data_IF_428407916861
#
_entry.id   IF_428407916861
#
_cell.length_a   1.000
_cell.length_b   1.000
_cell.length_c   1.000
_cell.angle_alpha   90.00
_cell.angle_beta   90.00
_cell.angle_gamma   90.00
#
_symmetry.space_group_name_H-M   'P 1'
#
loop_
_entity.id
_entity.type
_entity.pdbx_description
1 polymer ?
#
# COMPACT_ATOMS: atom_id res chain seq x y z
N UNK A 1 -10.30 2.01 13.96
CA UNK A 1 -9.79 3.01 12.90
C UNK A 1 -8.27 3.06 12.92
N UNK A 2 -7.98 4.08 12.03
CA UNK A 2 -6.35 4.13 11.96
C UNK A 2 -5.76 4.26 13.47
N UNK A 3 -6.32 5.21 14.26
CA UNK A 3 -5.82 5.67 15.52
C UNK A 3 -5.71 4.12 16.43
N UNK A 4 -6.71 3.04 15.82
CA UNK A 4 -5.59 1.73 17.09
C UNK A 4 -4.65 0.77 16.65
N UNK A 5 -4.23 1.87 15.83
CA UNK A 5 -2.18 1.25 15.29
C UNK A 5 -1.69 1.54 16.74
N UNK A 6 -2.49 2.72 17.99
CA UNK A 6 -1.35 3.49 18.44
C UNK A 6 -1.80 2.04 19.61
N UNK A 7 -2.26 1.60 20.17
CA UNK A 7 -2.86 0.78 21.16
C UNK A 7 -1.56 -0.38 21.24
N UNK A 8 -1.12 -0.31 22.52
CA UNK A 8 0.00 -0.63 23.64
C UNK A 8 0.74 -2.59 23.15
N UNK A 9 -0.46 -3.21 22.97
CA UNK A 9 -0.66 -4.83 22.42
C UNK A 9 -0.73 -5.77 21.07
N UNK A 10 -0.99 -4.26 19.96
CA UNK A 10 -0.86 -4.46 18.54
C UNK A 10 0.69 -5.01 17.72
N UNK A 11 0.86 -6.24 17.30
CA UNK A 11 1.41 -6.33 16.33
C UNK A 11 1.49 -6.02 14.90
N UNK A 12 2.08 -5.11 14.66
CA UNK A 12 2.15 -4.19 13.22
C UNK A 12 3.31 -4.64 12.34
N UNK A 13 2.69 -5.42 11.50
CA UNK A 13 3.83 -5.26 10.17
C UNK A 13 3.98 -4.43 8.97
N UNK A 14 5.14 -4.27 8.28
CA UNK A 14 4.78 -3.31 7.47
C UNK A 14 6.21 -3.83 6.78
N UNK A 15 6.56 -3.43 5.28
CA UNK A 15 7.49 -3.09 4.05
C UNK A 15 9.15 -2.87 5.33
N UNK A 16 9.93 -3.59 4.74
CA UNK A 16 11.35 -2.97 4.85
C UNK A 16 11.07 -1.36 4.47
N UNK A 17 11.94 -0.55 5.12
CA UNK A 17 12.10 1.00 4.70
C UNK A 17 12.90 1.32 2.79
N UNK A 18 13.52 0.37 2.63
CA UNK A 18 13.76 0.59 1.50
C UNK A 18 12.89 -0.05 0.40
N UNK A 19 11.94 -1.21 0.64
CA UNK A 19 11.12 -1.31 -0.28
C UNK A 19 9.79 -0.12 -0.18
N UNK A 20 9.47 0.26 -1.36
CA UNK A 20 8.50 1.42 -1.60
C UNK A 20 7.45 1.54 -0.88
N UNK A 21 6.41 0.62 -0.54
CA UNK A 21 5.79 0.52 0.32
C UNK A 21 6.18 0.78 2.16
N UNK A 22 7.07 -0.03 1.79
CA UNK A 22 7.72 0.18 4.10
C UNK A 22 7.92 2.10 4.00
N UNK A 23 8.57 2.63 2.57
CA UNK A 23 8.55 4.11 2.78
C UNK A 23 7.45 4.83 2.75
N UNK A 24 7.06 4.30 2.02
CA UNK A 24 5.52 5.07 1.95
C UNK A 24 4.75 5.26 3.07
N UNK A 25 4.81 4.06 3.71
CA UNK A 25 3.84 3.98 5.37
C UNK A 25 4.39 4.62 6.05
N UNK A 26 5.49 4.64 6.24
CA UNK A 26 6.38 5.75 6.97
C UNK A 26 5.86 7.12 7.14
N UNK A 27 6.14 7.27 5.47
CA UNK A 27 5.89 8.80 5.32
C UNK A 27 4.52 9.41 5.54
N UNK A 28 3.59 8.28 5.24
CA UNK A 28 1.93 8.32 5.48
C UNK A 28 1.94 8.70 7.33
N UNK A 29 2.23 7.59 7.99
CA UNK A 29 2.39 7.74 9.35
C UNK A 29 2.95 8.96 9.79
N UNK A 30 4.12 9.87 9.07
CA UNK A 30 4.66 10.82 9.87
C UNK A 30 3.85 12.04 9.95
N UNK A 31 3.27 11.69 7.86
CA UNK A 31 2.24 13.19 7.96
C UNK A 31 0.56 12.77 8.39
N UNK A 32 0.52 12.02 8.47
CA UNK A 32 -1.14 11.58 9.72
C UNK A 32 -0.49 12.46 11.20
N UNK A 33 0.72 11.91 12.13
CA UNK A 33 1.34 13.05 12.93
C UNK A 33 1.47 13.88 12.97
N UNK A 34 1.72 14.75 11.45
CA UNK A 34 1.61 16.03 11.86
C UNK A 34 0.80 17.06 11.23
N UNK A 35 -0.49 15.74 10.89
CA UNK A 35 -1.58 16.78 10.44
C UNK A 35 -2.51 17.44 11.61
N UNK A 36 -2.30 17.26 13.11
CA UNK A 36 -3.12 17.97 14.14
C UNK A 36 -4.32 17.03 14.25
N UNK A 37 -4.73 15.65 13.64
CA UNK A 37 -5.87 14.73 13.47
C UNK A 37 -5.47 13.34 14.01
N UNK A 38 -4.03 13.26 14.42
CA UNK A 38 -3.59 12.01 15.35
C UNK A 38 -3.37 12.54 16.60
N UNK A 39 -3.48 11.03 17.86
CA UNK A 39 -3.08 11.36 18.47
C UNK A 39 -1.78 12.09 18.86
N UNK A 40 -1.73 12.21 20.44
CA UNK A 40 -0.21 12.89 20.30
C UNK A 40 1.02 12.46 20.37
N UNK A 41 1.23 11.13 20.37
CA UNK A 41 2.78 10.26 20.03
C UNK A 41 2.33 9.41 18.79
N UNK A 42 1.24 9.17 18.10
CA UNK A 42 0.79 8.31 17.74
C UNK A 42 1.77 7.75 16.24
N UNK A 43 3.29 8.49 15.76
CA UNK A 43 4.04 8.65 15.25
C UNK A 43 4.83 7.07 16.17
N UNK A 44 5.54 7.62 17.36
CA UNK A 44 6.14 7.20 18.40
C UNK A 44 5.37 5.54 18.40
N UNK A 45 4.24 5.47 18.88
CA UNK A 45 3.14 4.56 19.28
C UNK A 45 3.50 3.64 18.38
N UNK A 46 2.82 3.79 17.13
CA UNK A 46 3.05 3.18 15.62
C UNK A 46 4.25 2.73 15.67
N UNK A 47 5.59 3.12 15.99
CA UNK A 47 6.82 2.33 15.77
C UNK A 47 7.39 1.60 16.48
N UNK A 48 6.87 1.61 17.86
CA UNK A 48 6.87 0.67 18.87
C UNK A 48 6.04 -0.74 18.79
N UNK A 49 5.18 -0.48 18.03
CA UNK A 49 4.11 -1.85 17.58
C UNK A 49 4.66 -2.40 16.48
N UNK A 50 5.38 -2.07 15.85
CA UNK A 50 6.42 -2.73 14.73
C UNK A 50 7.11 -3.95 14.69
N UNK A 51 6.37 -4.95 14.81
CA UNK A 51 6.20 -6.03 15.21
C UNK A 51 7.46 -6.95 14.21
N UNK A 52 7.27 -6.96 13.13
CA UNK A 52 8.25 -7.10 12.02
C UNK A 52 8.23 -6.49 10.50
N UNK A 53 9.21 -6.69 9.90
CA UNK A 53 9.62 -5.81 8.57
C UNK A 53 9.56 -6.69 7.50
N UNK A 54 9.27 -6.86 6.46
CA UNK A 54 8.92 -7.72 5.68
C UNK A 54 9.51 -7.23 3.99
N UNK A 55 10.18 -7.95 3.01
CA UNK A 55 10.95 -7.74 2.30
C UNK A 55 9.91 -7.22 1.31
N UNK A 56 8.82 -7.97 1.12
CA UNK A 56 7.55 -7.20 0.24
C UNK A 56 6.27 -6.77 0.84
N UNK A 57 5.47 -6.73 0.32
CA UNK A 57 3.81 -6.47 0.63
C UNK A 57 3.12 -7.79 0.41
N UNK A 58 3.64 -8.79 -0.15
CA UNK A 58 3.15 -9.92 0.04
C UNK A 58 3.20 -10.71 1.39
N UNK A 59 3.98 -10.45 1.50
CA UNK A 59 4.96 -11.63 3.17
C UNK A 59 3.87 -10.25 4.21
N UNK A 60 3.72 -8.94 3.89
CA UNK A 60 3.10 -8.68 5.26
C UNK A 60 1.17 -9.32 5.26
N UNK A 61 0.60 -9.03 3.84
CA UNK A 61 -0.44 -9.10 3.82
C UNK A 61 -0.48 -11.17 4.46
N UNK A 62 0.58 -11.98 3.99
CA UNK A 62 0.27 -13.45 4.48
C UNK A 62 0.45 -13.35 5.89
N UNK A 63 0.88 -12.36 6.47
CA UNK A 63 1.06 -12.29 8.18
C UNK A 63 0.28 -12.51 8.77
N UNK A 64 -0.74 -10.97 8.51
CA UNK A 64 -2.01 -10.63 8.32
C UNK A 64 -2.70 -11.71 8.58
N UNK A 65 -3.51 -12.12 7.38
CA UNK A 65 -3.73 -13.48 7.00
C UNK A 65 -3.88 -14.62 8.00
N UNK A 66 -2.69 -14.90 8.17
CA UNK A 66 -2.00 -15.95 9.27
C UNK A 66 -2.35 -15.53 10.50
N UNK A 67 -2.54 -14.72 11.13
CA UNK A 67 -2.80 -13.79 12.38
C UNK A 67 -1.56 -14.00 12.96
N UNK A 68 -0.47 -13.82 12.34
CA UNK A 68 1.26 -13.66 12.61
C UNK A 68 0.85 -12.33 13.04
N UNK A 69 0.13 -11.09 12.80
CA UNK A 69 -0.01 -9.64 12.75
C UNK A 69 -1.17 -9.28 13.37
N UNK A 70 -1.52 -8.58 13.88
CA UNK A 70 -2.78 -8.08 13.55
C UNK A 70 -3.24 -6.72 13.06
N UNK A 71 -2.48 -5.87 12.28
CA UNK A 71 -2.88 -5.29 11.39
C UNK A 71 -1.25 -5.17 10.37
N UNK A 72 -1.22 -4.89 9.35
CA UNK A 72 -0.33 -4.50 7.94
C UNK A 72 -0.95 -3.40 7.13
N UNK A 73 0.39 -2.16 6.59
CA UNK A 73 0.12 -1.42 5.68
C UNK A 73 0.98 -1.66 4.45
N UNK A 74 0.06 -1.83 3.61
CA UNK A 74 -0.23 -2.01 1.89
C UNK A 74 -0.77 -1.72 1.25
N UNK A 75 -0.52 -1.71 -0.16
CA UNK A 75 -1.61 -0.48 -1.02
C UNK A 75 -2.50 -1.14 -1.07
N UNK A 76 -3.64 -0.32 -1.42
CA UNK A 76 -5.38 -0.49 -1.41
C UNK A 76 -5.45 -2.09 -2.83
N UNK A 77 -4.69 -1.83 -4.01
CA UNK A 77 -4.63 -2.87 -5.05
C UNK A 77 -4.35 -4.26 -4.18
N UNK A 78 -3.24 -4.77 -3.25
CA UNK A 78 -3.17 -5.22 -2.41
C UNK A 78 -3.98 -6.19 -1.55
N UNK A 79 -5.16 -5.23 -0.97
CA UNK A 79 -6.63 -5.66 -0.18
C UNK A 79 -7.20 -5.86 -1.06
N UNK A 80 -7.56 -5.32 -2.45
CA UNK A 80 -8.51 -5.36 -3.54
C UNK A 80 -7.98 -7.20 -3.70
N UNK A 81 -6.93 -7.28 -4.50
CA UNK A 81 -6.45 -8.42 -4.44
C UNK A 81 -6.84 -9.87 -3.68
N UNK A 82 -6.35 -9.38 -2.44
CA UNK A 82 -6.87 -10.31 -1.36
C UNK A 82 -7.82 -10.66 -1.12
N UNK A 83 -8.68 -10.00 -1.11
CA UNK A 83 -10.52 -9.95 -1.45
C UNK A 83 -11.22 -10.97 -2.43
N UNK A 84 -10.94 -10.61 -3.86
CA UNK A 84 -10.65 -11.18 -5.63
C UNK A 84 -10.05 -13.00 -5.05
N UNK A 85 -9.37 -13.23 -4.38
CA UNK A 85 -8.89 -14.18 -3.78
C UNK A 85 -9.56 -15.30 -3.08
N UNK A 86 -10.61 -14.36 -2.39
CA UNK A 86 -11.39 -15.07 -1.06
C UNK A 86 -10.73 -15.17 0.36
N UNK A 87 -10.26 -14.25 0.65
CA UNK A 87 -9.06 -13.56 1.74
C UNK A 87 -9.35 -12.44 2.06
N UNK A 88 -10.52 -11.94 2.54
CA UNK A 88 -10.84 -10.72 2.78
C UNK A 88 -10.22 -9.75 3.99
N UNK A 89 -9.91 -8.70 3.79
CA UNK A 89 -8.99 -8.28 5.43
C UNK A 89 -10.02 -6.84 5.29
N UNK A 90 -10.18 -6.70 6.40
CA UNK A 90 -10.64 -5.09 7.27
C UNK A 90 -9.53 -4.04 6.29
N UNK A 91 -10.00 -2.97 5.90
CA UNK A 91 -9.51 -2.01 5.05
C UNK A 91 -9.70 -0.79 6.23
N UNK A 92 -8.38 -0.28 6.55
CA UNK A 92 -8.69 1.39 7.16
C UNK A 92 -7.87 2.12 6.85
N UNK A 93 -7.99 3.20 6.08
CA UNK A 93 -7.85 3.96 5.49
C UNK A 93 -7.23 5.65 6.10
N UNK A 94 -5.67 6.11 5.74
CA UNK A 94 -5.89 7.44 5.91
C UNK A 94 -6.72 8.30 5.96
N UNK A 95 -6.51 9.21 6.73
CA UNK A 95 -7.38 10.36 6.88
C UNK A 95 -7.44 11.05 5.81
N UNK A 96 -8.50 11.78 5.23
CA UNK A 96 -8.52 12.81 3.93
C UNK A 96 -6.91 13.78 4.42
N UNK A 97 -6.34 14.10 3.03
CA UNK A 97 -5.41 15.53 3.13
C UNK A 97 -3.63 14.31 3.82
N UNK A 98 -3.71 13.13 4.14
CA UNK A 98 -2.49 12.46 4.33
C UNK A 98 -2.11 12.25 3.00
N UNK A 99 -0.90 12.14 2.45
CA UNK A 99 0.15 12.14 1.29
C UNK A 99 -0.01 10.70 1.31
N UNK A 100 -1.18 9.47 0.55
CA UNK A 100 -0.52 8.51 0.05
C UNK A 100 -0.72 7.25 -1.03
N UNK A 101 -0.35 8.37 -1.96
CA UNK A 101 -0.25 8.33 -3.73
C UNK A 101 0.93 7.79 -4.24
N UNK A 102 0.77 6.70 -4.38
CA UNK A 102 2.02 5.78 -4.80
C UNK A 102 2.16 6.18 -6.52
N UNK A 103 2.72 5.95 -7.35
CA UNK A 103 2.85 5.99 -9.04
C UNK A 103 3.81 4.86 -9.15
N UNK A 104 3.02 4.25 -10.46
CA UNK A 104 3.31 3.05 -10.78
C UNK A 104 4.04 3.83 -12.42
N UNK A 105 5.18 3.54 -12.56
CA UNK A 105 5.72 4.16 -13.82
C UNK A 105 5.70 3.11 -15.10
N UNK A 106 5.83 2.66 -16.33
CA UNK A 106 6.08 1.76 -17.11
C UNK A 106 6.61 2.41 -18.24
N UNK A 107 7.67 1.39 -18.79
CA UNK A 107 8.66 2.09 -19.74
C UNK A 107 8.82 0.85 -20.57
N UNK A 108 9.17 1.23 -22.14
CA UNK A 108 9.84 -0.09 -22.62
C UNK A 108 11.46 0.17 -22.43
N UNK A 109 11.55 -1.13 -22.10
CA UNK A 109 12.98 -1.54 -22.08
C UNK A 109 14.13 -0.91 -23.38
N UNK A 110 15.43 -0.79 -22.90
CA UNK A 110 16.18 -0.20 -24.02
C UNK A 110 16.76 -1.80 -25.18
N UNK A 111 16.71 -2.87 -24.32
CA UNK A 111 16.66 -4.06 -25.51
C UNK A 111 15.97 -4.96 -25.85
N UNK A 112 14.48 -4.25 -25.57
CA UNK A 112 13.11 -5.31 -25.86
C UNK A 112 12.71 -4.91 -27.14
N UNK A 113 11.87 -5.95 -27.07
CA UNK A 113 10.90 -5.64 -28.55
C UNK A 113 10.25 -3.91 -28.37
N UNK A 114 10.52 -3.61 -29.49
CA UNK A 114 9.53 -2.32 -29.62
C UNK A 114 8.50 -2.47 -30.22
N UNK A 115 8.08 -3.01 -31.28
CA UNK A 115 7.28 -3.41 -31.82
C UNK A 115 5.47 -4.23 -31.14
N UNK A 116 5.83 -4.57 -29.69
CA UNK A 116 5.05 -5.31 -28.37
C UNK A 116 5.43 -4.48 -27.54
N UNK A 117 6.40 -3.73 -27.09
CA UNK A 117 6.15 -2.83 -26.03
C UNK A 117 5.64 -1.42 -26.34
N UNK A 118 5.19 -0.88 -27.44
CA UNK A 118 3.86 0.05 -27.49
C UNK A 118 2.97 -0.15 -27.31
N UNK A 119 2.17 -1.22 -28.11
CA UNK A 119 1.28 -1.53 -28.23
C UNK A 119 0.72 -1.64 -26.91
N UNK A 120 1.54 -2.59 -25.68
CA UNK A 120 0.93 -3.06 -24.38
C UNK A 120 1.44 -1.78 -23.82
N UNK A 121 2.33 -0.58 -23.99
CA UNK A 121 1.79 0.51 -22.99
C UNK A 121 0.56 1.36 -23.60
N UNK A 122 0.43 0.65 -24.62
CA UNK A 122 -0.70 1.86 -25.11
C UNK A 122 -2.30 1.52 -25.15
N UNK A 123 -1.90 -0.02 -24.43
CA UNK A 123 -3.26 -1.08 -24.01
C UNK A 123 -3.32 -0.56 -22.11
N UNK A 124 -2.53 -0.30 -21.79
CA UNK A 124 -2.47 -0.04 -20.36
C UNK A 124 -2.80 0.90 -20.27
N UNK A 125 -2.58 2.32 -21.39
CA UNK A 125 -2.87 3.05 -20.76
C UNK A 125 -4.24 3.69 -21.56
N UNK A 126 -4.53 2.50 -22.06
CA UNK A 126 -6.47 2.97 -22.74
C UNK A 126 -7.46 2.95 -21.88
N UNK A 127 -8.56 3.15 -21.77
CA UNK A 127 -9.69 3.07 -21.45
C UNK A 127 -9.97 1.24 -21.25
N UNK A 128 -9.67 0.75 -21.72
CA UNK A 128 -10.05 -0.86 -21.43
C UNK A 128 -8.94 -1.11 -20.48
N UNK A 129 -7.49 -0.70 -20.46
CA UNK A 129 -6.58 -1.29 -19.96
C UNK A 129 -6.54 -0.53 -18.11
N UNK A 130 -7.25 0.74 -18.47
CA UNK A 130 -7.41 1.61 -16.94
C UNK A 130 -8.45 1.05 -16.40
N UNK A 131 -9.49 0.55 -17.06
CA UNK A 131 -10.91 -0.57 -16.24
C UNK A 131 -10.52 -1.47 -15.68
N UNK A 132 -9.81 -2.23 -16.18
CA UNK A 132 -8.82 -3.75 -15.58
C UNK A 132 -8.04 -3.39 -14.82
N UNK A 133 -7.39 -2.24 -14.75
CA UNK A 133 -6.50 -1.46 -13.69
C UNK A 133 -7.42 -1.26 -12.16
N UNK A 134 -8.68 -0.54 -12.72
CA UNK A 134 -9.63 -0.22 -11.49
C UNK A 134 -10.05 -1.73 -10.88
N UNK A 135 -10.11 -2.39 -11.42
CA UNK A 135 -10.78 -3.64 -10.76
C UNK A 135 -9.90 -3.91 -10.05
N UNK A 136 -8.45 -4.06 -10.15
CA UNK A 136 -7.62 -3.95 -8.93
C UNK A 136 -7.41 -3.57 -7.84
N UNK A 137 -8.37 -2.61 -8.20
CA UNK A 137 -7.97 -1.26 -7.13
C UNK A 137 -7.01 -0.16 -7.33
N UNK A 138 -6.11 -0.34 -7.91
CA UNK A 138 -5.52 1.02 -8.44
C UNK A 138 -6.67 2.04 -9.13
N UNK A 139 -5.94 3.38 -8.97
CA UNK A 139 -6.59 4.66 -9.33
C UNK A 139 -6.13 5.22 -10.87
N UNK A 140 -6.75 5.63 -11.24
CA UNK A 140 -6.64 6.07 -12.62
C UNK A 140 -5.19 6.85 -12.88
N UNK A 141 -4.94 7.08 -13.73
CA UNK A 141 -3.89 7.90 -14.09
C UNK A 141 -4.26 9.59 -13.98
N UNK A 142 -3.50 10.43 -13.22
CA UNK A 142 -3.39 11.81 -13.12
C UNK A 142 -3.59 12.41 -13.96
N UNK A 143 -5.03 13.22 -14.47
CA UNK A 143 -4.93 13.78 -15.87
C UNK A 143 -4.20 15.15 -15.04
#
# INVERSE_FOLDING_TARGET
DISDLTGSDLRLVVAEESVPAGRYAREAVCAWGSSGAAPEDAVEAIGRNIASEEEDVRNVLAKVQLGEADAGIVYASDATASELAGTPLVVVEFPEGIPTMATYPIAATASGNEELADPFIAYILSPDGQAVLADYGFSPIAT
#
